data_IF_142177770705
#
_entry.id   IF_142177770705
#
_cell.length_a   1.000
_cell.length_b   1.000
_cell.length_c   1.000
_cell.angle_alpha   90.00
_cell.angle_beta   90.00
_cell.angle_gamma   90.00
#
_symmetry.space_group_name_H-M   'P 1'
#
loop_
_entity.id
_entity.type
_entity.pdbx_description
1 polymer ?
#
# COMPACT_ATOMS: atom_id res chain seq x y z
N UNK A 1 -15.78 -21.50 6.80
CA UNK A 1 -16.63 -21.49 5.95
C UNK A 1 -16.74 -20.90 4.58
N UNK A 2 -16.67 -19.96 5.05
CA UNK A 2 -16.71 -18.53 3.81
C UNK A 2 -15.51 -17.94 3.48
N UNK A 3 -14.67 -18.27 4.46
CA UNK A 3 -12.84 -17.67 4.23
C UNK A 3 -12.58 -19.08 3.33
N UNK A 4 -12.68 -19.60 3.55
CA UNK A 4 -11.81 -21.22 2.87
C UNK A 4 -12.28 -21.14 1.21
N UNK A 5 -13.48 -20.46 1.51
CA UNK A 5 -14.04 -20.45 -0.41
C UNK A 5 -13.58 -19.29 -0.95
N UNK A 6 -13.50 -18.00 -0.46
CA UNK A 6 -12.95 -16.78 -0.74
C UNK A 6 -11.31 -17.17 -1.23
N UNK A 7 -10.51 -17.82 -0.43
CA UNK A 7 -8.96 -18.26 -0.32
C UNK A 7 -8.97 -18.87 -1.71
N UNK A 8 -9.64 -20.32 -1.70
CA UNK A 8 -9.91 -21.11 -2.60
C UNK A 8 -9.91 -20.36 -4.26
N UNK A 9 -10.88 -19.03 -4.04
CA UNK A 9 -11.36 -18.78 -5.24
C UNK A 9 -9.91 -17.49 -5.90
N UNK A 10 -10.02 -17.28 -4.31
CA UNK A 10 -8.59 -15.92 -4.62
C UNK A 10 -6.87 -16.86 -5.21
N UNK A 11 -6.79 -18.01 -5.01
CA UNK A 11 -6.07 -18.42 -5.40
C UNK A 11 -5.92 -18.76 -6.79
N UNK A 12 -7.47 -19.19 -7.11
CA UNK A 12 -7.67 -20.28 -7.90
C UNK A 12 -7.32 -18.88 -9.39
N UNK A 13 -8.04 -17.16 -9.23
CA UNK A 13 -7.85 -16.28 -10.13
C UNK A 13 -6.44 -15.83 -10.33
N UNK A 14 -6.22 -15.76 -8.97
CA UNK A 14 -4.42 -14.61 -9.00
C UNK A 14 -3.60 -15.15 -9.10
N UNK A 15 -3.82 -16.60 -7.96
CA UNK A 15 -2.09 -17.13 -8.16
C UNK A 15 -1.25 -17.43 -9.45
N UNK A 16 -1.84 -18.40 -10.64
CA UNK A 16 -1.36 -18.24 -11.91
C UNK A 16 -0.91 -16.70 -12.59
N UNK A 17 -1.28 -16.32 -12.97
CA UNK A 17 -0.71 -14.46 -12.80
C UNK A 17 0.37 -13.96 -11.48
N UNK A 18 0.22 -13.99 -10.85
CA UNK A 18 0.98 -13.64 -9.87
C UNK A 18 2.30 -14.42 -9.73
N UNK A 19 1.97 -15.52 -9.83
CA UNK A 19 3.26 -16.43 -9.17
C UNK A 19 4.00 -16.36 -10.57
N UNK A 20 3.26 -16.35 -11.70
CA UNK A 20 4.50 -15.68 -13.11
C UNK A 20 5.42 -14.59 -12.71
N UNK A 21 5.44 -13.90 -11.84
CA UNK A 21 6.07 -12.69 -11.49
C UNK A 21 7.24 -12.75 -10.87
N UNK A 22 5.90 -13.31 -9.22
CA UNK A 22 6.60 -13.23 -7.97
C UNK A 22 7.96 -14.01 -8.05
N UNK A 23 7.31 -15.59 -8.24
CA UNK A 23 8.34 -16.68 -8.13
C UNK A 23 9.93 -15.60 -9.05
N UNK A 24 9.59 -15.71 -10.11
CA UNK A 24 11.29 -15.64 -10.20
C UNK A 24 12.25 -14.48 -9.34
N UNK A 25 11.41 -13.50 -9.29
CA UNK A 25 11.57 -12.31 -7.92
C UNK A 25 11.59 -12.86 -6.65
N UNK A 26 11.04 -13.71 -6.06
CA UNK A 26 11.47 -14.55 -4.97
C UNK A 26 12.49 -15.05 -5.25
N UNK A 27 13.19 -15.96 -6.04
CA UNK A 27 14.11 -16.97 -6.28
C UNK A 27 15.51 -16.45 -6.35
N UNK A 28 15.42 -15.22 -7.22
CA UNK A 28 16.81 -13.85 -7.17
C UNK A 28 16.73 -13.02 -5.60
N UNK A 29 15.70 -12.81 -4.28
CA UNK A 29 15.84 -12.18 -3.61
C UNK A 29 16.14 -12.84 -2.35
N UNK A 30 15.16 -14.41 -2.43
CA UNK A 30 15.89 -15.17 -1.11
C UNK A 30 16.85 -15.82 -0.71
N UNK A 31 18.10 -15.67 -1.36
CA UNK A 31 19.28 -15.98 -1.17
C UNK A 31 20.01 -14.36 -0.39
N UNK A 32 19.22 -13.36 -0.25
CA UNK A 32 19.67 -11.93 -0.22
C UNK A 32 19.23 -12.35 1.38
N UNK A 33 19.92 -11.32 2.49
CA UNK A 33 19.50 -11.36 4.04
C UNK A 33 18.87 -10.09 4.11
N UNK A 34 17.68 -9.33 4.01
CA UNK A 34 17.58 -8.42 3.84
C UNK A 34 16.29 -8.23 5.07
N UNK A 35 17.01 -7.95 6.49
CA UNK A 35 15.98 -7.83 7.72
C UNK A 35 15.50 -6.19 7.78
N UNK A 36 16.23 -5.43 6.84
CA UNK A 36 15.81 -3.94 6.73
C UNK A 36 14.79 -3.55 6.00
N UNK A 37 14.46 -4.52 4.45
CA UNK A 37 13.47 -4.55 3.67
C UNK A 37 12.29 -3.97 4.06
N UNK A 38 11.45 -4.18 4.97
CA UNK A 38 10.13 -4.13 5.99
C UNK A 38 10.44 -2.86 6.26
N UNK A 39 11.25 -2.75 7.13
CA UNK A 39 11.49 -1.38 7.72
C UNK A 39 11.48 -0.44 6.73
N UNK A 40 12.59 -0.55 5.85
CA UNK A 40 12.51 0.61 4.78
C UNK A 40 11.45 0.61 3.85
N UNK A 41 10.49 -0.26 2.90
CA UNK A 41 9.61 -0.09 2.80
C UNK A 41 8.14 0.25 3.42
N UNK A 42 8.10 0.15 5.36
CA UNK A 42 7.20 1.47 5.73
C UNK A 42 7.80 2.00 6.00
N UNK A 43 8.81 2.40 5.70
CA UNK A 43 9.57 4.13 5.84
C UNK A 43 9.15 5.07 5.01
N UNK A 44 9.09 4.12 3.50
CA UNK A 44 9.01 4.63 2.52
C UNK A 44 7.14 5.08 2.07
N UNK A 45 6.45 4.13 2.91
CA UNK A 45 5.04 4.74 3.06
C UNK A 45 4.56 5.27 3.75
N UNK A 46 5.36 5.69 4.93
CA UNK A 46 4.76 6.63 6.07
C UNK A 46 5.40 7.75 5.90
N UNK A 47 6.66 8.07 5.00
CA UNK A 47 7.42 9.08 4.57
C UNK A 47 6.60 9.80 3.49
N UNK A 48 6.37 8.53 2.08
CA UNK A 48 5.13 9.05 1.00
C UNK A 48 3.83 9.78 2.02
N UNK A 49 3.53 9.29 3.00
CA UNK A 49 2.34 9.90 3.60
C UNK A 49 2.02 11.09 4.16
N UNK A 50 2.95 11.29 4.76
CA UNK A 50 4.02 12.53 5.50
C UNK A 50 3.86 13.55 4.43
N UNK A 51 4.55 13.30 3.21
CA UNK A 51 4.98 14.12 2.27
C UNK A 51 3.76 14.97 1.79
N UNK A 52 2.89 13.65 1.47
CA UNK A 52 1.32 14.06 0.80
C UNK A 52 0.86 15.04 2.22
N UNK A 53 0.68 14.70 3.13
CA UNK A 53 0.22 15.42 4.28
C UNK A 53 0.58 16.79 4.36
N UNK A 54 1.71 17.29 4.29
CA UNK A 54 2.45 18.21 4.33
C UNK A 54 3.36 19.22 4.10
N UNK A 55 3.47 18.08 2.86
CA UNK A 55 4.69 18.95 1.95
C UNK A 55 4.18 19.08 0.42
N UNK A 56 2.99 18.78 0.48
CA UNK A 56 2.47 18.71 -1.12
C UNK A 56 1.60 19.72 -0.76
N UNK A 57 2.02 20.52 -2.06
CA UNK A 57 0.49 21.83 -2.38
C UNK A 57 -0.47 21.86 -2.41
N UNK A 58 -1.24 21.89 -1.72
CA UNK A 58 -3.22 21.88 -1.77
C UNK A 58 -3.13 22.77 -3.28
N UNK A 59 -3.16 23.15 -3.84
CA UNK A 59 -3.27 23.73 -5.60
C UNK A 59 -2.82 22.09 -6.92
N UNK A 60 -2.19 21.42 -5.82
CA UNK A 60 -1.94 19.99 -7.03
C UNK A 60 -2.95 19.29 -7.63
N UNK A 61 -3.52 18.76 -5.83
CA UNK A 61 -4.41 17.83 -5.70
C UNK A 61 -5.99 18.12 -5.67
N UNK A 62 -5.97 19.47 -5.30
CA UNK A 62 -7.41 19.99 -4.81
C UNK A 62 -7.53 21.77 -6.05
N UNK A 63 -6.66 21.21 -6.96
CA UNK A 63 -7.48 22.06 -8.66
C UNK A 63 -8.34 22.38 -9.00
N UNK A 64 -9.84 23.39 -8.17
CA UNK A 64 -11.11 23.21 -8.33
C UNK A 64 -12.09 22.63 -7.85
N UNK A 65 -11.42 22.36 -6.46
CA UNK A 65 -12.65 22.13 -5.44
C UNK A 65 -13.69 22.83 -5.36
N UNK A 66 -14.75 23.03 -5.35
CA UNK A 66 -15.87 23.58 -4.31
C UNK A 66 -16.03 24.19 -3.26
N UNK A 67 -15.16 23.27 -2.23
CA UNK A 67 -15.29 23.74 -0.78
C UNK A 67 -14.35 23.42 -0.27
N UNK A 68 -13.65 24.56 0.58
CA UNK A 68 -12.74 24.88 1.51
C UNK A 68 -12.97 24.34 2.51
N UNK A 69 -13.32 23.03 2.70
CA UNK A 69 -13.61 21.94 3.58
C UNK A 69 -12.32 21.33 4.11
N UNK A 70 -11.34 21.03 4.95
CA UNK A 70 -11.10 19.34 5.28
C UNK A 70 -11.33 17.91 5.24
N UNK A 71 -12.92 17.98 5.24
CA UNK A 71 -13.16 16.83 4.31
C UNK A 71 -13.55 16.78 2.64
N UNK A 72 -13.19 17.63 2.41
CA UNK A 72 -12.43 17.65 1.02
C UNK A 72 -11.51 18.04 0.63
N UNK A 73 -10.53 17.52 1.46
CA UNK A 73 -8.95 17.71 1.01
C UNK A 73 -8.97 16.26 0.91
N UNK A 74 -8.55 15.87 -0.52
CA UNK A 74 -7.73 14.54 -1.06
C UNK A 74 -6.78 14.11 -0.92
N UNK A 75 -5.69 15.21 0.21
CA UNK A 75 -4.62 14.76 0.05
C UNK A 75 -4.53 13.61 2.06
N UNK A 76 -6.35 14.48 2.49
CA UNK A 76 -6.18 13.37 3.75
C UNK A 76 -6.62 12.61 3.64
N UNK A 77 -7.95 12.23 2.43
CA UNK A 77 -8.29 10.98 2.13
C UNK A 77 -7.49 10.02 1.61
N UNK A 78 -6.48 10.30 0.50
CA UNK A 78 -4.97 9.50 -0.02
C UNK A 78 -4.48 8.93 1.14
N UNK A 79 -4.31 9.87 2.74
CA UNK A 79 -3.48 8.96 4.03
C UNK A 79 -4.41 8.47 4.20
N UNK A 80 -5.61 8.92 4.35
CA UNK A 80 -6.57 7.27 5.26
C UNK A 80 -6.96 6.18 4.56
N UNK A 81 -6.83 6.41 3.35
CA UNK A 81 -7.11 5.34 2.50
C UNK A 81 -5.71 4.23 2.37
N UNK A 82 -4.60 5.02 2.57
CA UNK A 82 -3.38 4.21 2.60
C UNK A 82 -3.04 3.57 4.36
N UNK A 83 -3.89 4.11 4.68
CA UNK A 83 -3.46 3.55 6.50
C UNK A 83 -3.65 2.27 6.82
N UNK A 84 -4.54 1.24 5.76
CA UNK A 84 -4.64 0.11 6.37
C UNK A 84 -3.61 -0.84 5.28
N UNK A 85 -3.07 -0.54 4.47
CA UNK A 85 -1.84 -1.08 4.12
C UNK A 85 -0.66 -1.07 5.05
N UNK A 86 -0.26 0.21 5.87
CA UNK A 86 1.00 -0.09 6.93
C UNK A 86 0.08 -0.91 7.93
N UNK A 87 -1.34 -0.84 8.68
CA UNK A 87 -1.72 -1.59 9.38
C UNK A 87 -1.71 -3.27 9.12
N UNK A 88 -1.82 -3.40 7.85
CA UNK A 88 -1.66 -5.13 7.35
C UNK A 88 0.28 -4.94 7.19
N UNK A 89 0.93 -4.58 7.03
CA UNK A 89 2.50 -4.60 6.99
C UNK A 89 2.64 -4.86 8.35
N UNK A 90 2.20 -3.97 9.36
CA UNK A 90 2.44 -4.26 11.00
C UNK A 90 1.33 -5.77 11.43
N UNK A 91 0.83 -6.30 10.72
CA UNK A 91 -0.17 -7.37 11.31
C UNK A 91 0.27 -8.69 10.73
N UNK A 92 1.17 -8.99 9.58
CA UNK A 92 1.38 -10.22 8.64
C UNK A 92 3.03 -9.92 8.82
N UNK A 93 3.53 -9.22 9.31
CA UNK A 93 5.06 -9.29 10.15
C UNK A 93 5.47 -10.28 11.08
#
# INVERSE_FOLDING_TARGET
MFETQIEAFCKAAFYPFLSRIFHPINELLNPIYQPWATLIAIGFFVGTMIWVCVLLKESYVNEGRPNRRWWSDLRLWTVLSMLPHVFVYFYFY
#
